data_IF_312132805166
#
_entry.id   IF_312132805166
#
_cell.length_a   1.000
_cell.length_b   1.000
_cell.length_c   1.000
_cell.angle_alpha   90.00
_cell.angle_beta   90.00
_cell.angle_gamma   90.00
#
_symmetry.space_group_name_H-M   'P 1'
#
loop_
_entity.id
_entity.type
_entity.pdbx_description
1 polymer ?
#
# COMPACT_ATOMS: atom_id res chain seq x y z
N UNK A 1 23.80 -20.61 -18.70
CA UNK A 1 23.78 -20.43 -17.53
C UNK A 1 24.16 -18.94 -16.87
N UNK A 2 25.28 -18.45 -17.19
CA UNK A 2 25.28 -16.79 -17.19
C UNK A 2 24.24 -15.85 -17.83
N UNK A 3 23.16 -16.49 -18.73
CA UNK A 3 22.21 -14.95 -19.30
C UNK A 3 21.10 -15.24 -18.04
N UNK A 4 20.45 -16.00 -17.78
CA UNK A 4 19.32 -16.16 -16.27
C UNK A 4 20.14 -15.19 -15.44
N UNK A 5 21.76 -15.05 -14.64
CA UNK A 5 22.32 -14.47 -13.91
C UNK A 5 22.02 -12.85 -14.14
N UNK A 6 22.14 -12.80 -14.82
CA UNK A 6 22.67 -11.48 -15.91
C UNK A 6 20.80 -10.63 -16.19
N UNK A 7 20.01 -11.82 -16.15
CA UNK A 7 18.33 -11.34 -16.17
C UNK A 7 17.94 -10.91 -14.87
N UNK A 8 18.58 -11.69 -14.05
CA UNK A 8 18.53 -11.23 -12.35
C UNK A 8 18.54 -10.05 -11.85
N UNK A 9 20.26 -9.88 -12.05
CA UNK A 9 20.56 -8.99 -11.44
C UNK A 9 19.81 -7.66 -12.09
N UNK A 10 19.52 -7.30 -13.42
CA UNK A 10 18.76 -6.37 -14.40
C UNK A 10 17.56 -6.00 -13.31
N UNK A 11 16.39 -7.08 -12.86
CA UNK A 11 15.56 -6.99 -12.42
C UNK A 11 15.50 -6.66 -10.93
N UNK A 12 16.70 -6.69 -10.40
CA UNK A 12 16.84 -5.86 -8.83
C UNK A 12 17.84 -4.86 -8.78
N UNK A 13 17.69 -4.15 -9.92
CA UNK A 13 18.58 -2.97 -10.38
C UNK A 13 17.22 -2.25 -10.15
N UNK A 14 17.32 -0.66 -9.51
CA UNK A 14 16.74 0.61 -8.81
C UNK A 14 16.19 1.12 -10.31
N UNK A 15 15.36 1.62 -10.36
CA UNK A 15 14.83 2.40 -11.43
C UNK A 15 15.43 3.83 -10.94
N UNK A 16 16.16 3.83 -12.30
CA UNK A 16 16.85 5.49 -12.62
C UNK A 16 15.84 6.56 -12.89
N UNK A 17 15.13 6.85 -12.39
CA UNK A 17 14.09 7.71 -13.07
C UNK A 17 14.25 8.91 -12.25
N UNK A 18 14.23 10.15 -13.10
CA UNK A 18 14.84 11.46 -13.39
C UNK A 18 13.33 11.90 -12.00
N UNK A 19 14.40 12.58 -11.13
CA UNK A 19 13.27 12.88 -9.94
C UNK A 19 13.67 14.60 -9.54
N UNK A 20 13.32 15.17 -8.99
CA UNK A 20 13.73 17.11 -8.52
C UNK A 20 13.48 16.43 -6.69
N UNK A 21 14.19 15.13 -6.51
CA UNK A 21 14.26 15.41 -5.12
C UNK A 21 15.83 14.86 -5.08
N UNK A 22 16.21 15.73 -3.80
CA UNK A 22 17.78 15.27 -3.39
C UNK A 22 17.91 13.12 -3.28
N UNK A 23 18.82 13.36 -3.75
CA UNK A 23 19.51 11.89 -2.89
C UNK A 23 19.57 11.14 -2.04
N UNK A 24 19.28 12.22 -0.83
CA UNK A 24 19.32 12.25 0.64
C UNK A 24 18.02 12.77 0.96
N UNK A 25 17.15 13.21 0.45
CA UNK A 25 15.40 12.88 0.71
C UNK A 25 14.83 12.32 -0.32
N UNK A 26 15.45 11.27 -1.18
CA UNK A 26 14.55 10.26 -1.95
C UNK A 26 14.09 8.88 -1.00
N UNK A 27 15.27 8.44 -0.49
CA UNK A 27 14.50 7.24 0.57
C UNK A 27 13.89 7.76 1.62
N UNK A 28 14.02 8.75 2.08
CA UNK A 28 12.91 9.25 3.24
C UNK A 28 11.60 9.20 2.76
N UNK A 29 11.32 9.32 1.65
CA UNK A 29 10.07 10.06 0.95
C UNK A 29 9.32 8.78 0.36
N UNK A 30 10.57 7.68 -0.13
CA UNK A 30 10.40 6.69 -0.54
C UNK A 30 9.56 5.38 0.44
N UNK A 31 10.45 5.53 1.73
CA UNK A 31 9.81 4.79 3.02
C UNK A 31 8.19 5.58 3.15
N UNK A 32 8.58 6.10 3.65
CA UNK A 32 6.87 7.40 3.60
C UNK A 32 5.82 6.86 2.79
N UNK A 33 6.38 6.63 1.55
CA UNK A 33 5.32 6.18 0.41
C UNK A 33 4.90 4.70 0.71
N UNK A 34 5.50 3.77 1.10
CA UNK A 34 5.53 2.81 1.09
C UNK A 34 4.43 2.26 2.76
N UNK A 35 5.09 2.87 3.62
CA UNK A 35 3.98 3.06 5.00
C UNK A 35 2.36 3.33 4.57
N UNK A 36 2.89 5.08 3.68
CA UNK A 36 1.19 5.14 3.61
C UNK A 36 0.37 4.26 2.65
N UNK A 37 1.17 3.27 1.95
CA UNK A 37 0.26 2.50 0.95
C UNK A 37 -0.26 1.58 1.97
N UNK A 38 0.79 0.55 2.74
CA UNK A 38 0.08 0.12 4.24
C UNK A 38 -0.87 0.44 4.67
N UNK A 39 -1.18 1.99 4.86
CA UNK A 39 -2.57 2.41 5.47
C UNK A 39 -3.29 2.41 4.61
N UNK A 40 -3.25 3.25 3.14
CA UNK A 40 -4.38 3.20 2.64
C UNK A 40 -4.95 1.35 2.33
N UNK A 41 -3.92 0.34 1.89
CA UNK A 41 -4.48 -1.11 2.26
C UNK A 41 -5.59 -1.20 3.58
N UNK A 42 -4.19 -1.16 4.40
CA UNK A 42 -5.28 -1.34 5.60
C UNK A 42 -6.97 -0.16 5.65
N UNK A 43 -6.91 0.78 5.60
CA UNK A 43 -8.35 1.04 5.23
C UNK A 43 -9.27 0.72 4.10
N UNK A 44 -8.73 0.42 3.05
CA UNK A 44 -9.31 -0.56 2.27
C UNK A 44 -9.94 -1.76 2.85
N UNK A 45 -9.24 -2.90 3.59
CA UNK A 45 -9.99 -3.76 4.16
C UNK A 45 -10.83 -3.53 5.50
N UNK A 46 -10.61 -2.59 6.31
CA UNK A 46 -11.42 -1.99 7.01
C UNK A 46 -12.73 -1.65 6.12
N UNK A 47 -12.57 -0.72 5.31
CA UNK A 47 -14.60 -0.74 4.88
C UNK A 47 -14.79 -1.78 4.33
N UNK A 48 -14.00 -2.54 3.73
CA UNK A 48 -14.95 -3.98 3.10
C UNK A 48 -15.52 -4.91 4.21
N UNK A 49 -14.41 -4.80 5.57
CA UNK A 49 -15.02 -5.71 6.24
C UNK A 49 -16.23 -5.00 7.12
N UNK A 50 -16.44 -3.62 7.20
CA UNK A 50 -17.79 -3.12 7.42
C UNK A 50 -19.05 -3.01 6.15
N UNK A 51 -18.47 -3.11 5.27
CA UNK A 51 -19.88 -3.50 4.22
C UNK A 51 -20.11 -4.58 4.35
N UNK A 52 -18.84 -6.19 4.55
CA UNK A 52 -19.81 -7.11 4.54
C UNK A 52 -20.40 -7.74 5.84
N UNK A 53 -19.96 -6.88 7.10
CA UNK A 53 -20.37 -7.06 7.93
C UNK A 53 -21.65 -6.55 8.83
N UNK A 54 -21.76 -5.20 8.22
CA UNK A 54 -22.64 -4.43 8.75
C UNK A 54 -24.11 -5.58 8.22
N UNK A 55 -24.98 -4.73 9.70
CA UNK A 55 -26.45 -4.67 9.66
C UNK A 55 -27.76 -3.38 10.20
N UNK A 56 -28.67 -3.64 9.93
CA UNK A 56 -29.74 -2.55 9.57
C UNK A 56 -30.23 -1.75 9.12
N UNK A 57 -31.65 -0.88 9.53
CA UNK A 57 -32.36 -0.58 8.40
C UNK A 57 -32.31 0.17 7.24
N UNK A 58 -31.10 0.65 7.38
CA UNK A 58 -30.53 1.25 6.11
C UNK A 58 -29.25 0.35 5.34
N UNK A 59 -29.24 -0.88 5.43
CA UNK A 59 -28.22 -2.20 4.88
C UNK A 59 -27.72 -1.65 3.41
N UNK A 60 -28.55 -1.33 2.77
CA UNK A 60 -28.59 -1.32 1.66
C UNK A 60 -27.81 -0.18 0.39
N UNK A 61 -28.20 0.85 1.80
CA UNK A 61 -27.68 2.47 1.51
C UNK A 61 -26.31 2.34 1.52
N UNK A 62 -25.88 2.09 3.09
CA UNK A 62 -24.41 2.00 3.54
C UNK A 62 -23.66 1.16 2.56
N UNK A 63 -24.22 0.05 1.90
CA UNK A 63 -23.22 -1.45 1.33
C UNK A 63 -23.05 -0.95 0.11
N UNK A 64 -23.94 0.27 -0.75
CA UNK A 64 -23.54 1.10 -1.86
C UNK A 64 -22.52 1.59 -1.61
N UNK A 65 -22.37 2.98 -0.69
CA UNK A 65 -21.64 3.91 0.01
C UNK A 65 -20.58 3.17 0.17
N UNK A 66 -20.52 2.18 0.60
CA UNK A 66 -18.99 1.56 1.21
C UNK A 66 -18.16 0.70 -0.14
N UNK A 67 -19.04 0.18 -0.76
CA UNK A 67 -18.63 -0.32 -2.06
C UNK A 67 -18.21 0.75 -2.66
N UNK A 68 -18.54 2.15 -3.01
CA UNK A 68 -17.98 2.96 -4.14
C UNK A 68 -16.99 3.79 -3.30
N UNK A 69 -16.63 3.69 -1.82
CA UNK A 69 -15.74 4.38 -1.24
C UNK A 69 -14.32 3.60 -1.28
N UNK A 70 -14.64 1.74 -1.07
CA UNK A 70 -13.68 0.65 -1.30
C UNK A 70 -13.46 0.60 -3.10
N UNK A 71 -13.79 1.29 -4.05
CA UNK A 71 -13.10 0.95 -5.35
C UNK A 71 -12.58 2.42 -5.13
N UNK A 72 -13.27 3.41 -4.88
CA UNK A 72 -11.84 4.81 -4.82
C UNK A 72 -11.20 4.60 -3.99
N UNK A 73 -10.73 4.22 -2.94
CA UNK A 73 -9.76 3.61 -1.77
C UNK A 73 -8.73 2.50 -2.75
N UNK A 74 -9.02 1.63 -3.13
CA UNK A 74 -8.25 0.58 -4.02
C UNK A 74 -8.06 1.20 -4.87
N UNK A 75 -8.51 2.17 -6.03
CA UNK A 75 -7.97 2.97 -7.13
C UNK A 75 -6.75 3.75 -6.89
N UNK A 76 -6.70 4.14 -5.37
CA UNK A 76 -5.31 4.98 -5.16
C UNK A 76 -4.05 4.01 -4.96
N UNK A 77 -4.56 2.72 -4.50
CA UNK A 77 -3.18 2.01 -4.06
C UNK A 77 -2.17 1.76 -5.44
N UNK A 78 -2.88 1.75 -6.57
CA UNK A 78 -1.71 2.09 -7.69
C UNK A 78 -1.22 2.90 -8.01
N UNK A 79 -1.50 3.94 -7.88
CA UNK A 79 -1.04 5.71 -7.59
C UNK A 79 -0.08 5.48 -6.75
N UNK A 80 0.11 5.04 -5.58
CA UNK A 80 1.15 4.97 -4.59
C UNK A 80 1.75 4.67 -4.98
N UNK A 81 1.77 3.38 -5.29
CA UNK A 81 2.72 2.03 -5.44
C UNK A 81 3.75 2.38 -6.16
N UNK A 82 3.16 2.63 -7.70
CA UNK A 82 3.74 3.42 -8.97
C UNK A 82 4.51 4.29 -8.86
N UNK A 83 4.20 5.21 -7.56
CA UNK A 83 5.37 6.83 -6.93
C UNK A 83 6.61 5.80 -6.46
N UNK A 84 5.86 5.13 -5.48
CA UNK A 84 6.87 4.91 -4.61
C UNK A 84 8.43 4.27 -5.80
N UNK A 85 7.83 2.98 -6.24
CA UNK A 85 9.06 2.49 -7.62
C UNK A 85 9.78 3.63 -8.47
N UNK A 86 8.89 4.66 -9.07
CA UNK A 86 9.31 5.76 -9.88
C UNK A 86 10.43 6.35 -8.97
N UNK A 87 10.11 6.43 -7.74
CA UNK A 87 11.19 7.18 -6.92
C UNK A 87 12.36 6.22 -6.48
N UNK A 88 12.37 5.06 -6.93
CA UNK A 88 13.43 4.20 -6.39
C UNK A 88 13.24 3.13 -5.04
N UNK A 89 11.97 3.45 -4.59
CA UNK A 89 11.73 2.81 -3.20
C UNK A 89 11.48 1.62 -3.74
N UNK A 90 11.15 0.51 -3.07
CA UNK A 90 10.75 -1.05 -3.00
C UNK A 90 9.16 -0.92 -1.85
N UNK A 91 8.22 -1.69 -2.59
CA UNK A 91 6.56 -1.26 -2.60
C UNK A 91 6.23 -2.80 -1.74
N UNK A 92 5.30 -2.46 -0.92
CA UNK A 92 4.43 -3.80 -0.48
C UNK A 92 4.67 -5.16 -1.46
N UNK A 93 5.53 -6.37 -0.91
CA UNK A 93 5.31 -7.38 -1.70
C UNK A 93 4.42 -8.51 -0.84
N UNK A 94 4.00 -7.77 0.68
CA UNK A 94 3.33 -8.80 1.36
C UNK A 94 3.23 -7.96 2.43
N UNK A 95 1.77 -8.57 3.09
CA UNK A 95 1.32 -7.61 4.18
C UNK A 95 2.30 -7.68 5.55
N UNK A 96 3.32 -8.93 5.46
CA UNK A 96 4.03 -8.37 6.88
C UNK A 96 5.16 -7.50 6.96
N UNK A 97 5.67 -7.28 5.68
CA UNK A 97 6.41 -5.89 5.41
C UNK A 97 5.99 -4.79 6.27
N UNK A 98 5.22 -4.32 6.95
CA UNK A 98 5.18 -3.20 6.95
C UNK A 98 5.23 -3.29 9.09
N UNK A 99 5.48 -3.95 9.57
CA UNK A 99 5.88 -4.45 10.89
C UNK A 99 7.70 -4.09 11.09
N UNK A 100 8.21 -2.45 10.77
CA UNK A 100 9.22 -2.17 11.45
C UNK A 100 8.75 -1.03 11.58
N UNK A 101 7.80 -0.72 12.91
CA UNK A 101 7.59 0.41 13.67
C UNK A 101 6.73 0.29 14.23
N UNK A 102 6.60 0.30 15.56
CA UNK A 102 5.72 0.28 16.85
C UNK A 102 4.63 0.58 16.66
N UNK A 103 3.42 0.03 16.11
CA UNK A 103 1.56 -0.04 16.10
C UNK A 103 0.66 -0.50 16.40
N UNK A 104 1.36 -1.88 15.93
CA UNK A 104 0.14 -2.37 15.30
C UNK A 104 -0.40 -3.94 16.46
N UNK A 105 -0.13 -3.40 17.31
CA UNK A 105 -0.48 -3.98 18.86
C UNK A 105 -2.02 -3.96 19.86
N UNK A 106 -2.56 -3.01 19.21
CA UNK A 106 -3.59 -2.23 20.03
C UNK A 106 -5.39 -2.27 19.31
N UNK A 107 -5.39 -3.25 18.28
CA UNK A 107 -6.41 -2.60 17.67
C UNK A 107 -7.57 -4.43 17.77
N UNK A 108 -7.02 -5.19 17.91
CA UNK A 108 -7.75 -6.52 17.95
C UNK A 108 -8.15 -7.00 19.35
N UNK A 109 -8.23 -6.13 20.53
CA UNK A 109 -9.06 -6.81 21.69
C UNK A 109 -10.00 -5.78 21.97
N UNK A 110 -11.50 -6.66 22.48
CA UNK A 110 -12.40 -6.21 22.16
C UNK A 110 -13.22 -5.79 20.50
N UNK A 111 -14.44 -6.72 20.04
CA UNK A 111 -15.40 -7.48 21.23
C UNK A 111 -15.55 -8.69 20.50
#
# INVERSE_FOLDING_TARGET
>A
MKDVSNAQAQRAAPLKTPTRLTEEATPDIAAALTTLLANVFALYLKTRNFHWHMSGPCLRDYHLLLDDQSEQIFATTDRIAVRARKIGGTTLHSPVRSQSCSAFSIAMRTS
#
